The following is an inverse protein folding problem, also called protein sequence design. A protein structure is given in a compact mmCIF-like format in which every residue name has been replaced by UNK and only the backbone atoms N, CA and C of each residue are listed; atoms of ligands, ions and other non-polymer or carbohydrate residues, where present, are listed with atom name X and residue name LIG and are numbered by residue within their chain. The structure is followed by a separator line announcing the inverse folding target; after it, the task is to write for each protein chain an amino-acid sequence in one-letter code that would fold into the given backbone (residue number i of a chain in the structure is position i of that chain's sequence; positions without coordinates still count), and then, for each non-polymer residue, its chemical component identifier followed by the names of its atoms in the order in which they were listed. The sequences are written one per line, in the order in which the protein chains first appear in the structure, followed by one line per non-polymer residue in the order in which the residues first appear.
data_IF_375899447893
#
_entry.id   IF_375899447893
#
_cell.length_a   1.000
_cell.length_b   1.000
_cell.length_c   1.000
_cell.angle_alpha   90.00
_cell.angle_beta   90.00
_cell.angle_gamma   90.00
#
_symmetry.space_group_name_H-M   'P 1'
#
loop_
_entity.id
_entity.type
_entity.pdbx_description
1 polymer ?
#
# COMPACT_ATOMS: atom_id res chain seq x y z
N UNK A 1 7.29 12.18 10.82
CA UNK A 1 7.68 10.54 11.32
C UNK A 1 7.68 10.34 9.34
N UNK A 2 8.51 10.06 9.12
CA UNK A 2 8.79 9.52 7.49
C UNK A 2 7.47 8.43 7.06
N UNK A 3 7.51 8.71 5.68
CA UNK A 3 6.51 7.19 5.23
C UNK A 3 7.60 6.14 4.76
N UNK A 4 7.67 5.54 5.50
CA UNK A 4 8.94 4.03 5.41
C UNK A 4 8.55 3.67 4.15
N UNK A 5 9.20 3.61 3.08
CA UNK A 5 8.57 2.58 1.81
C UNK A 5 9.72 1.32 1.94
N UNK A 6 9.23 -0.10 1.92
CA UNK A 6 9.57 -1.19 2.16
C UNK A 6 9.96 -1.34 0.75
N UNK A 7 11.34 -2.41 0.42
CA UNK A 7 11.99 -2.28 -0.86
C UNK A 7 12.41 -0.97 -1.61
N UNK A 8 11.87 0.28 -1.29
CA UNK A 8 12.13 1.48 -2.00
C UNK A 8 11.14 1.91 -2.57
N UNK A 9 10.20 1.15 -2.59
CA UNK A 9 8.42 1.94 -3.34
C UNK A 9 8.08 0.91 -3.12
N UNK A 10 7.23 0.02 -2.01
CA UNK A 10 5.76 -0.42 -0.96
C UNK A 10 5.43 0.27 0.30
N UNK A 11 4.71 0.65 0.37
CA UNK A 11 4.16 1.10 1.27
C UNK A 11 4.35 0.51 3.15
N UNK A 12 5.30 0.71 3.91
CA UNK A 12 5.27 0.32 5.00
C UNK A 12 3.46 0.38 5.86
N UNK A 13 3.64 -1.16 6.79
CA UNK A 13 2.16 -1.35 7.08
C UNK A 13 2.12 -0.06 8.43
N UNK A 14 3.10 0.96 8.77
CA UNK A 14 3.07 1.44 9.66
C UNK A 14 2.48 2.53 9.35
N UNK A 15 3.28 2.97 7.83
CA UNK A 15 2.82 4.09 6.87
C UNK A 15 1.46 3.89 6.46
N UNK A 16 0.63 2.91 5.75
CA UNK A 16 -1.02 2.79 5.58
C UNK A 16 -1.34 3.28 6.98
N UNK A 17 -1.23 2.66 8.49
CA UNK A 17 -1.82 2.62 9.28
C UNK A 17 -1.85 4.15 9.69
N UNK A 18 -1.07 5.05 9.40
CA UNK A 18 -0.63 6.90 9.93
C UNK A 18 -1.31 7.07 8.98
N UNK A 19 -1.59 6.96 7.58
CA UNK A 19 -2.78 7.50 6.18
C UNK A 19 -3.95 7.16 6.89
N UNK A 20 -3.88 5.67 7.58
CA UNK A 20 -5.80 5.68 7.76
C UNK A 20 -6.23 7.18 8.68
N UNK A 21 -4.99 7.38 9.94
CA UNK A 21 -5.71 8.35 10.49
C UNK A 21 -5.98 9.70 9.67
N UNK A 22 -5.33 10.08 8.88
CA UNK A 22 -5.58 11.45 7.99
C UNK A 22 -6.86 11.22 6.75
N UNK A 23 -7.44 9.90 6.33
CA UNK A 23 -8.01 9.43 5.71
C UNK A 23 -9.09 9.96 5.58
N UNK A 24 -10.07 10.87 6.75
CA UNK A 24 -11.15 11.61 6.75
C UNK A 24 -11.06 13.08 6.64
N UNK A 25 -9.44 13.45 6.91
CA UNK A 25 -9.41 14.33 5.90
C UNK A 25 -9.28 14.55 4.69
N UNK A 26 -9.68 13.89 3.61
CA UNK A 26 -10.22 13.43 2.09
C UNK A 26 -11.63 13.30 2.40
N UNK A 27 -12.87 14.57 1.71
CA UNK A 27 -14.13 14.70 1.41
C UNK A 27 -14.32 13.55 0.49
N UNK A 28 -13.21 13.08 -0.12
CA UNK A 28 -13.87 11.42 -0.92
C UNK A 28 -13.52 10.34 0.22
N UNK A 29 -14.31 8.79 0.28
CA UNK A 29 -13.74 7.95 0.70
C UNK A 29 -12.73 7.19 -0.17
N UNK A 30 -11.93 7.85 -1.20
CA UNK A 30 -10.97 7.30 -2.10
C UNK A 30 -9.74 6.79 -1.56
N UNK A 31 -8.83 7.29 -0.90
CA UNK A 31 -7.80 6.52 -0.05
C UNK A 31 -8.32 5.15 1.20
N UNK A 32 -9.64 5.60 1.30
CA UNK A 32 -9.94 4.47 2.47
C UNK A 32 -10.32 2.95 1.45
N UNK A 33 -10.83 3.57 0.46
CA UNK A 33 -10.82 2.11 -0.70
C UNK A 33 -9.49 1.97 -1.37
N UNK A 34 -8.67 2.72 -1.51
CA UNK A 34 -7.19 2.79 -1.73
C UNK A 34 -6.73 0.76 -1.19
N UNK A 35 -6.87 1.82 0.27
CA UNK A 35 -6.38 0.67 1.49
C UNK A 35 -6.92 -0.07 1.59
N UNK A 36 -7.91 -0.61 1.35
CA UNK A 36 -8.61 -1.66 1.31
C UNK A 36 -8.64 -2.61 0.38
N UNK A 37 -7.99 -1.93 -0.65
CA UNK A 37 -7.40 -3.12 -2.12
C UNK A 37 -6.48 -3.48 -1.67
N UNK A 38 -5.50 -2.35 -0.78
CA UNK A 38 -4.08 -2.85 -0.71
C UNK A 38 -3.69 -4.04 0.16
N UNK A 39 -5.31 -4.00 0.90
CA UNK A 39 -4.86 -5.11 2.36
C UNK A 39 -5.18 -6.45 1.82
N UNK A 40 -6.44 -6.52 0.85
CA UNK A 40 -6.97 -7.18 0.28
C UNK A 40 -5.86 -8.28 -0.64
N UNK A 41 -4.43 -7.72 -1.61
CA UNK A 41 -3.60 -7.54 -2.28
C UNK A 41 -2.14 -7.98 -1.49
N UNK A 42 -2.32 -7.72 -0.07
CA UNK A 42 -1.65 -8.23 0.90
C UNK A 42 -2.02 -9.41 1.43
N UNK A 43 -3.13 -9.43 1.61
CA UNK A 43 -3.92 -10.96 1.86
C UNK A 43 -3.49 -11.82 1.42
N UNK A 44 -3.62 -11.58 -0.35
CA UNK A 44 -4.12 -12.20 -0.96
C UNK A 44 -2.09 -13.00 -1.58
N UNK A 45 -1.28 -12.00 -1.15
CA UNK A 45 0.03 -12.44 -1.46
C UNK A 45 0.84 -13.11 -0.45
N UNK A 46 0.31 -13.30 1.04
CA UNK A 46 0.11 -14.26 1.74
C UNK A 46 0.07 -15.65 1.64
N UNK A 47 -1.47 -15.77 1.27
CA UNK A 47 -1.81 -16.93 1.26
C UNK A 47 -1.25 -17.65 -0.18
N UNK A 48 -0.90 -16.87 -0.98
CA UNK A 48 -0.26 -17.16 -2.34
C UNK A 48 1.11 -18.29 -1.72
N UNK A 49 2.09 -17.40 -0.79
CA UNK A 49 3.33 -18.17 -0.12
C UNK A 49 3.06 -19.41 0.42
N UNK A 50 1.91 -19.69 1.24
CA UNK A 50 0.96 -20.60 1.68
C UNK A 50 0.80 -22.18 0.29
N UNK A 51 0.61 -21.02 -0.58
CA UNK A 51 -0.06 -21.98 -1.45
C UNK A 51 1.09 -22.67 -1.97
N UNK A 52 2.19 -22.45 -2.49
CA UNK A 52 3.73 -22.56 -3.22
C UNK A 52 4.22 -23.94 -2.34
N UNK A 53 3.78 -23.64 -0.25
CA UNK A 53 4.51 -25.59 -0.12
C UNK A 53 3.36 -26.03 0.33
N UNK A 54 2.07 -25.89 0.21
CA UNK A 54 1.11 -26.94 0.35
C UNK A 54 0.29 -27.13 -1.32
N UNK A 55 1.01 -26.92 -2.17
CA UNK A 55 0.85 -27.32 -3.66
C UNK A 55 1.76 -27.48 -4.45
N UNK A 56 2.75 -28.17 -4.25
CA UNK A 56 4.42 -28.48 -4.85
C UNK A 56 4.38 -28.43 -6.53
N UNK A 57 2.98 -29.25 -7.05
CA UNK A 57 2.54 -29.60 -8.44
C UNK A 57 2.63 -28.16 -8.97
N UNK A 58 1.46 -27.26 -8.47
CA UNK A 58 1.19 -26.00 -9.09
C UNK A 58 2.29 -24.64 -8.43
N UNK A 59 3.70 -25.17 -7.97
CA UNK A 59 4.53 -24.06 -7.64
C UNK A 59 4.90 -23.20 -8.39
N UNK A 60 4.90 -23.40 -9.81
CA UNK A 60 4.98 -22.40 -10.85
C UNK A 60 3.91 -21.20 -10.78
N UNK A 61 2.67 -21.27 -10.85
CA UNK A 61 1.60 -20.49 -11.28
C UNK A 61 1.64 -20.12 -9.93
N UNK A 62 1.70 -20.67 -8.59
CA UNK A 62 1.99 -19.55 -7.57
C UNK A 62 2.84 -18.77 -6.96
N UNK A 63 3.78 -19.16 -7.58
CA UNK A 63 5.29 -18.23 -7.85
C UNK A 63 4.92 -16.44 -8.34
N UNK A 64 4.29 -17.29 -9.78
CA UNK A 64 3.38 -15.77 -10.60
C UNK A 64 2.81 -15.67 -10.08
N UNK A 65 1.79 -16.11 -9.43
CA UNK A 65 0.42 -15.47 -8.47
C UNK A 65 0.96 -14.26 -7.48
N UNK A 66 2.05 -14.88 -6.61
CA UNK A 66 2.69 -13.93 -5.46
C UNK A 66 3.54 -12.62 -6.34
N UNK A 67 3.94 -12.95 -7.68
CA UNK A 67 4.89 -11.96 -8.28
C UNK A 67 3.93 -10.94 -8.48
N UNK A 68 3.07 -11.39 -9.20
CA UNK A 68 1.76 -10.37 -9.68
C UNK A 68 0.89 -9.33 -8.75
N UNK A 69 0.65 -10.39 -7.48
CA UNK A 69 0.15 -9.63 -6.49
C UNK A 69 1.62 -8.62 -5.52
N UNK A 70 2.25 -8.39 -5.63
CA UNK A 70 3.09 -7.78 -5.18
C UNK A 70 3.72 -6.51 -6.50
N UNK A 71 3.41 -6.53 -7.24
CA UNK A 71 3.25 -5.87 -8.97
C UNK A 71 2.30 -4.79 -8.57
N UNK A 72 0.93 -5.40 -8.16
CA UNK A 72 -0.35 -4.52 -7.76
C UNK A 72 -0.08 -4.13 -6.46
N UNK A 73 0.39 -4.46 -5.63
CA UNK A 73 0.89 -3.80 -3.88
C UNK A 73 1.77 -2.59 -4.22
N UNK A 74 2.98 -2.77 -5.38
CA UNK A 74 3.45 -1.61 -6.06
C UNK A 74 2.72 -0.54 -6.14
N UNK A 75 1.54 -0.97 -7.29
CA UNK A 75 1.04 0.08 -8.42
C UNK A 75 0.16 1.35 -6.83
N UNK A 76 -0.46 0.33 -6.14
CA UNK A 76 -1.51 0.67 -5.41
C UNK A 76 -0.39 1.82 -3.92
N UNK A 77 0.77 1.31 -3.52
CA UNK A 77 1.49 1.79 -2.67
C UNK A 77 1.90 3.03 -3.48
N UNK A 78 2.44 3.26 -4.87
CA UNK A 78 2.75 4.35 -5.45
C UNK A 78 1.58 5.60 -5.90
N UNK A 79 0.60 4.88 -5.93
CA UNK A 79 -0.97 6.10 -6.24
C UNK A 79 -1.39 6.28 -4.71
N UNK A 80 -1.08 5.58 -3.41
CA UNK A 80 -1.34 6.30 -2.24
C UNK A 80 -0.31 7.28 -2.05
N UNK A 81 0.47 7.01 -1.90
CA UNK A 81 1.65 8.48 -1.92
C UNK A 81 1.18 9.77 -2.75
N UNK A 82 1.51 9.16 -3.79
CA UNK A 82 0.71 10.47 -4.93
C UNK A 82 -0.30 11.24 -4.64
N UNK A 83 -1.43 10.56 -4.46
CA UNK A 83 -2.88 11.02 -3.38
C UNK A 83 -2.32 11.86 -2.37
N UNK A 84 -1.70 11.11 -1.24
CA UNK A 84 -1.06 12.02 0.06
C UNK A 84 -0.41 13.17 -0.31
N UNK A 85 0.19 13.38 -1.47
CA UNK A 85 1.14 14.42 -1.84
C UNK A 85 0.00 15.59 -2.65
N UNK A 86 -0.81 15.07 -3.64
CA UNK A 86 -1.62 16.09 -4.44
C UNK A 86 -2.61 17.17 -3.31
N UNK A 87 -3.15 15.56 -1.76
CA UNK A 87 -3.63 16.51 -1.15
C UNK A 87 -3.15 17.21 0.02
N UNK A 88 -1.97 17.41 -0.09
CA UNK A 88 -1.03 17.83 0.79
C UNK A 88 -0.53 17.37 2.42
N UNK A 89 -0.89 16.22 2.41
CA UNK A 89 -0.53 15.46 3.74
C UNK A 89 0.50 15.19 3.55
N UNK A 90 1.63 14.92 2.40
CA UNK A 90 3.32 14.66 2.77
C UNK A 90 3.65 15.48 1.67
N UNK A 91 4.88 15.57 2.01
CA UNK A 91 5.72 16.69 1.20
C UNK A 91 6.47 15.74 0.05
N UNK A 92 7.54 16.73 -0.62
CA UNK A 92 8.30 15.74 -1.46
C UNK A 92 8.93 14.87 -1.07
N UNK A 93 10.12 15.03 0.08
CA UNK A 93 10.34 14.01 0.73
C UNK A 93 9.75 13.18 1.78
N UNK A 94 8.17 12.68 1.27
CA UNK A 94 7.39 11.78 1.92
C UNK A 94 7.25 11.68 3.84
N UNK A 95 7.84 12.51 3.79
CA UNK A 95 7.40 13.05 5.35
C UNK A 95 5.95 13.89 5.26
N UNK A 96 5.19 13.56 6.48
CA UNK A 96 4.03 14.17 7.06
C UNK A 96 3.73 15.12 7.35
N UNK A 97 3.43 16.21 6.62
CA UNK A 97 2.85 17.50 6.84
C UNK A 97 2.02 18.04 7.94
N UNK A 98 1.95 18.90 8.55
CA UNK A 98 0.76 19.53 9.08
C UNK A 98 0.18 20.52 7.81
N UNK A 99 -0.82 20.30 7.58
CA UNK A 99 -1.99 21.19 6.80
C UNK A 99 -2.09 22.74 7.80
N UNK A 100 -0.79 23.78 7.32
CA UNK A 100 -1.41 25.23 7.61
C UNK A 100 -2.71 24.74 7.35
N UNK A 101 -3.78 25.35 8.28
CA UNK A 101 -5.07 25.69 8.17
C UNK A 101 -5.47 27.15 7.71
N UNK A 102 -4.99 27.71 6.61
CA UNK A 102 -5.74 29.12 6.08
C UNK A 102 -6.80 28.89 6.20
#
# INVERSE_FOLDING_TARGET
MDITVEDGVQVSEEAVEELKKHADMIECECPAKLMQILEQVRAFTKYTEQCIEKYPEDKATHKWLKSSSMNIDQLLSTTLIQLARYEGFINEDNEIVERNTD
#
